data_IF_648319839935
#
_entry.id   IF_648319839935
#
_cell.length_a   1.000
_cell.length_b   1.000
_cell.length_c   1.000
_cell.angle_alpha   90.00
_cell.angle_beta   90.00
_cell.angle_gamma   90.00
#
_symmetry.space_group_name_H-M   'P 1'
#
loop_
_entity.id
_entity.type
_entity.pdbx_description
1 polymer ?
#
# COMPACT_ATOMS: atom_id res chain seq x y z
N UNK A 1 31.15 -23.07 -21.04
CA UNK A 1 30.10 -22.88 -20.43
C UNK A 1 29.98 -21.42 -21.22
N UNK A 2 28.90 -21.51 -22.64
CA UNK A 2 28.35 -20.28 -23.13
C UNK A 2 27.28 -19.25 -22.19
N UNK A 3 28.04 -18.44 -22.54
CA UNK A 3 27.24 -17.18 -22.09
C UNK A 3 26.31 -17.02 -22.96
N UNK A 4 24.70 -17.19 -22.97
CA UNK A 4 24.06 -16.52 -23.81
C UNK A 4 23.76 -15.06 -24.00
N UNK A 5 23.79 -14.38 -25.01
CA UNK A 5 23.69 -13.02 -24.72
C UNK A 5 22.33 -12.42 -24.35
N UNK A 6 21.73 -11.86 -23.65
CA UNK A 6 20.91 -11.03 -22.97
C UNK A 6 19.67 -10.80 -24.49
N UNK A 7 18.70 -11.04 -24.45
CA UNK A 7 18.03 -10.81 -25.54
C UNK A 7 17.39 -9.36 -25.34
N UNK A 8 18.02 -8.79 -26.52
CA UNK A 8 17.46 -6.80 -26.15
C UNK A 8 16.08 -6.75 -26.40
N UNK A 9 15.61 -6.15 -25.47
CA UNK A 9 14.46 -6.22 -25.46
C UNK A 9 14.21 -5.34 -26.27
N UNK A 10 12.70 -5.27 -26.98
CA UNK A 10 12.22 -4.97 -28.25
C UNK A 10 11.81 -3.19 -27.15
N UNK A 11 12.62 -2.39 -28.25
CA UNK A 11 12.63 -1.06 -28.02
C UNK A 11 10.69 -0.29 -28.13
N UNK A 12 9.97 -1.37 -28.89
CA UNK A 12 9.02 -0.79 -29.06
C UNK A 12 7.39 -1.74 -27.89
N UNK A 13 8.34 -2.83 -27.15
CA UNK A 13 7.33 -3.67 -26.21
C UNK A 13 7.76 -2.52 -24.72
N UNK A 14 8.80 -2.19 -24.75
CA UNK A 14 8.94 -1.40 -23.56
C UNK A 14 8.49 -0.01 -23.55
N UNK A 15 7.98 0.58 -25.19
CA UNK A 15 7.03 1.77 -25.06
C UNK A 15 5.38 1.68 -24.64
N UNK A 16 4.81 0.45 -25.15
CA UNK A 16 4.15 0.48 -24.84
C UNK A 16 3.74 -0.30 -23.80
N UNK A 17 4.48 -0.28 -22.96
CA UNK A 17 4.55 -0.62 -21.35
C UNK A 17 4.70 0.22 -20.64
N UNK A 18 5.66 1.41 -20.72
CA UNK A 18 5.58 2.88 -20.15
C UNK A 18 4.07 3.40 -20.17
N UNK A 19 3.53 3.24 -21.70
CA UNK A 19 1.88 3.99 -22.26
C UNK A 19 1.03 3.35 -21.15
N UNK A 20 1.18 1.86 -21.62
CA UNK A 20 0.14 1.20 -20.45
C UNK A 20 0.46 1.66 -18.64
N UNK A 21 1.51 1.61 -18.20
CA UNK A 21 2.06 1.76 -16.87
C UNK A 21 1.55 3.47 -16.78
N UNK A 22 1.85 4.53 -17.34
CA UNK A 22 1.34 5.96 -17.55
C UNK A 22 -0.09 5.92 -17.40
N UNK A 23 -1.00 4.99 -17.98
CA UNK A 23 -2.49 5.54 -18.49
C UNK A 23 -2.60 4.78 -16.52
N UNK A 24 -2.25 3.57 -16.77
CA UNK A 24 -2.68 2.91 -15.00
C UNK A 24 -2.71 4.17 -13.89
N UNK A 25 -1.60 4.15 -13.63
CA UNK A 25 -1.22 5.44 -12.76
C UNK A 25 -2.63 6.08 -13.08
N UNK A 26 -2.40 7.29 -14.18
CA UNK A 26 -3.49 8.50 -14.34
C UNK A 26 -4.85 7.82 -13.60
N UNK A 27 -4.91 6.71 -14.30
CA UNK A 27 -6.28 5.84 -13.55
C UNK A 27 -6.34 5.77 -11.92
N UNK A 28 -5.78 5.15 -12.00
CA UNK A 28 -5.67 5.23 -10.24
C UNK A 28 -5.72 6.10 -9.55
N UNK A 29 -4.73 7.58 -9.48
CA UNK A 29 -4.36 8.71 -8.90
C UNK A 29 -6.24 9.27 -9.21
N UNK A 30 -7.06 9.26 -10.30
CA UNK A 30 -8.39 9.86 -10.67
C UNK A 30 -8.93 8.82 -9.29
N UNK A 31 -8.77 7.46 -9.20
CA UNK A 31 -9.58 6.76 -8.21
C UNK A 31 -9.38 7.27 -7.17
N UNK A 32 -8.45 7.73 -6.28
CA UNK A 32 -7.99 8.49 -5.62
C UNK A 32 -8.58 9.63 -5.22
N UNK A 33 -8.64 10.54 -6.12
CA UNK A 33 -9.37 11.65 -5.89
C UNK A 33 -10.75 11.92 -5.75
N UNK A 34 -11.70 10.44 -6.65
CA UNK A 34 -12.68 10.71 -6.25
C UNK A 34 -13.03 9.76 -5.14
N UNK A 35 -12.50 8.95 -4.58
CA UNK A 35 -12.95 7.88 -3.43
C UNK A 35 -12.59 9.59 -2.27
N UNK A 36 -11.61 10.15 -1.99
CA UNK A 36 -11.07 11.25 -1.46
C UNK A 36 -12.42 12.09 -1.22
N UNK A 37 -12.80 12.84 -2.22
CA UNK A 37 -14.48 13.53 -2.44
C UNK A 37 -15.40 13.30 -1.55
N UNK A 38 -15.42 13.93 -0.59
CA UNK A 38 -16.58 14.27 -0.06
C UNK A 38 -18.20 13.97 -0.38
N UNK A 39 -18.02 14.64 -1.50
CA UNK A 39 -19.00 14.97 -2.00
C UNK A 39 -19.98 13.67 -2.86
N UNK A 40 -19.24 12.50 -3.35
CA UNK A 40 -19.25 11.54 -3.81
C UNK A 40 -19.31 10.13 -3.11
N UNK A 41 -20.71 9.72 -2.98
CA UNK A 41 -20.91 8.61 -2.35
C UNK A 41 -19.83 7.60 -3.41
N UNK A 42 -18.87 6.55 -2.22
CA UNK A 42 -18.13 5.93 -3.04
C UNK A 42 -18.70 4.45 -3.35
N UNK A 43 -20.17 4.49 -3.42
CA UNK A 43 -20.81 3.00 -4.23
C UNK A 43 -21.08 3.64 -5.39
N UNK A 44 -21.15 5.04 -5.75
CA UNK A 44 -21.46 5.63 -7.03
C UNK A 44 -20.03 5.46 -7.89
N UNK A 45 -19.05 5.33 -7.37
CA UNK A 45 -17.94 5.32 -8.09
C UNK A 45 -17.51 4.19 -8.92
N UNK A 46 -17.11 4.57 -10.45
CA UNK A 46 -17.40 2.66 -10.98
C UNK A 46 -16.13 3.24 -12.39
N UNK A 47 -15.50 2.26 -12.41
CA UNK A 47 -14.47 2.26 -13.21
C UNK A 47 -14.60 3.52 -14.74
N UNK A 48 -16.07 3.42 -15.36
CA UNK A 48 -16.89 4.73 -15.84
C UNK A 48 -16.45 6.24 -15.51
N UNK A 49 -16.36 6.02 -14.27
CA UNK A 49 -16.83 7.10 -13.35
C UNK A 49 -15.15 7.82 -13.93
N UNK A 50 -14.38 6.64 -12.88
CA UNK A 50 -12.81 7.02 -13.07
C UNK A 50 -12.04 7.54 -14.39
N UNK A 51 -12.53 6.53 -15.54
CA UNK A 51 -11.92 6.85 -17.23
C UNK A 51 -12.53 8.21 -17.69
N UNK A 52 -13.95 8.93 -16.99
CA UNK A 52 -14.37 9.89 -17.59
C UNK A 52 -13.29 10.91 -16.64
N UNK A 53 -13.24 10.90 -15.30
CA UNK A 53 -12.52 11.94 -14.25
C UNK A 53 -10.53 11.95 -15.21
N UNK A 54 -10.29 10.71 -15.56
CA UNK A 54 -8.74 11.05 -15.90
C UNK A 54 -8.67 10.81 -17.79
N UNK A 55 -9.81 11.24 -18.25
CA UNK A 55 -9.96 11.61 -19.55
C UNK A 55 -9.29 10.34 -20.27
N UNK A 56 -9.50 9.47 -19.73
CA UNK A 56 -9.14 8.28 -20.84
C UNK A 56 -10.75 7.47 -21.59
N UNK A 57 -10.31 7.13 -22.03
CA UNK A 57 -11.64 6.29 -22.84
C UNK A 57 -12.24 4.93 -21.81
N UNK A 58 -13.52 5.05 -21.88
CA UNK A 58 -14.05 3.49 -21.40
C UNK A 58 -13.99 2.41 -21.47
N UNK A 59 -13.45 2.08 -22.48
CA UNK A 59 -12.70 0.83 -23.22
C UNK A 59 -11.44 0.60 -22.57
N UNK A 60 -10.43 1.67 -23.07
CA UNK A 60 -9.19 1.69 -22.17
C UNK A 60 -9.51 1.54 -20.75
N UNK A 61 -10.18 1.91 -20.29
CA UNK A 61 -10.21 1.90 -18.71
C UNK A 61 -10.82 0.63 -18.06
N UNK A 62 -11.40 -0.33 -19.16
CA UNK A 62 -11.95 -1.61 -18.45
C UNK A 62 -10.29 -2.42 -19.11
N UNK A 63 -9.48 -1.92 -20.01
CA UNK A 63 -8.53 -2.94 -20.29
C UNK A 63 -7.64 -2.95 -19.21
N UNK A 64 -7.47 -2.06 -18.31
CA UNK A 64 -6.79 -1.86 -16.91
C UNK A 64 -7.31 -2.66 -15.61
N UNK A 65 -8.53 -2.56 -15.79
CA UNK A 65 -9.69 -2.47 -14.47
C UNK A 65 -10.92 -3.54 -15.21
N UNK A 66 -10.65 -4.99 -15.75
CA UNK A 66 -11.80 -6.16 -16.10
C UNK A 66 -12.23 -6.66 -15.27
N UNK A 67 -12.37 -6.69 -14.10
CA UNK A 67 -12.77 -6.96 -12.76
C UNK A 67 -13.57 -5.57 -11.94
N UNK A 68 -13.63 -4.84 -12.80
CA UNK A 68 -14.06 -3.42 -12.11
C UNK A 68 -13.51 -3.00 -10.62
N UNK A 69 -14.15 -2.64 -10.09
CA UNK A 69 -14.01 -2.18 -8.60
C UNK A 69 -12.63 -2.57 -8.19
N UNK A 70 -13.02 -4.12 -8.17
CA UNK A 70 -11.75 -5.03 -7.13
C UNK A 70 -10.61 -4.71 -7.46
N UNK A 71 -10.29 -4.55 -9.16
CA UNK A 71 -8.83 -4.20 -9.45
C UNK A 71 -8.08 -2.62 -8.92
N UNK A 72 -9.40 -1.70 -9.38
CA UNK A 72 -9.16 -0.16 -8.71
C UNK A 72 -8.52 -0.68 -6.73
N UNK A 73 -9.17 -1.31 -6.48
CA UNK A 73 -8.83 -1.42 -5.08
C UNK A 73 -7.41 -2.28 -4.85
N UNK A 74 -7.15 -3.62 -5.42
CA UNK A 74 -6.04 -4.33 -5.49
C UNK A 74 -4.77 -3.27 -6.44
N UNK A 75 -5.18 -2.36 -7.16
CA UNK A 75 -3.94 -1.75 -7.76
C UNK A 75 -3.69 -0.34 -6.77
N UNK A 76 -4.74 0.26 -5.76
CA UNK A 76 -4.53 0.96 -4.91
C UNK A 76 -3.36 0.30 -3.51
N UNK A 77 -3.25 -1.11 -3.56
CA UNK A 77 -2.56 -1.52 -2.26
C UNK A 77 -1.05 -1.79 -3.11
N UNK A 78 -1.30 -1.98 -4.64
CA UNK A 78 0.24 -2.65 -5.24
C UNK A 78 0.64 -0.90 -5.37
N UNK A 79 0.07 0.27 -5.92
CA UNK A 79 0.76 1.70 -5.78
C UNK A 79 1.23 2.04 -4.56
N UNK A 80 0.56 1.94 -3.39
CA UNK A 80 0.77 2.45 -2.25
C UNK A 80 2.24 1.61 -2.04
N UNK A 81 2.54 0.06 -1.70
CA UNK A 81 3.57 -0.40 -1.30
C UNK A 81 4.51 -0.40 -2.36
N UNK A 82 4.16 -0.25 -3.39
CA UNK A 82 5.35 -0.23 -4.39
C UNK A 82 6.39 0.98 -3.82
N UNK A 83 5.26 2.56 -3.84
CA UNK A 83 6.11 3.61 -3.27
C UNK A 83 7.12 3.17 -1.90
N UNK A 84 6.59 2.54 -0.62
CA UNK A 84 6.92 2.15 0.03
C UNK A 84 8.05 1.48 0.21
N UNK A 85 8.37 0.19 -0.60
CA UNK A 85 9.71 -0.68 -1.24
C UNK A 85 10.64 0.24 -1.84
N UNK A 86 10.45 1.24 -2.61
CA UNK A 86 11.33 2.11 -3.57
C UNK A 86 11.81 3.02 -2.35
N UNK A 87 11.18 3.67 -2.09
CA UNK A 87 12.08 4.63 -0.72
C UNK A 87 12.63 3.69 0.72
N UNK A 88 12.43 2.58 1.12
CA UNK A 88 13.21 1.88 1.96
C UNK A 88 14.07 1.35 1.45
N UNK A 89 13.93 0.89 -0.11
CA UNK A 89 14.98 0.11 -0.60
C UNK A 89 16.21 1.66 -0.62
N UNK A 90 16.15 2.59 -1.25
CA UNK A 90 17.25 4.05 -1.13
C UNK A 90 17.36 4.37 0.18
N UNK A 91 16.53 3.91 1.24
CA UNK A 91 17.27 3.84 2.83
C UNK A 91 18.30 3.13 3.07
N UNK A 92 18.24 1.77 2.43
CA UNK A 92 18.93 0.56 2.40
C UNK A 92 20.20 1.09 2.14
N UNK A 93 20.54 1.53 0.98
CA UNK A 93 21.88 1.85 0.49
C UNK A 93 22.30 2.45 1.11
N UNK A 94 21.98 3.08 2.14
CA UNK A 94 22.86 3.83 3.19
C UNK A 94 23.42 2.98 4.19
N UNK A 95 22.99 2.01 4.17
CA UNK A 95 23.93 1.21 5.04
C UNK A 95 23.17 1.45 6.64
N UNK A 96 22.14 1.69 7.21
CA UNK A 96 21.47 1.84 8.29
C UNK A 96 21.29 1.31 9.53
N UNK A 97 21.23 1.59 10.70
CA UNK A 97 20.93 0.39 12.00
C UNK A 97 20.18 -0.03 11.62
N UNK A 98 19.75 -1.52 11.25
CA UNK A 98 18.40 -2.51 11.74
C UNK A 98 17.59 -1.71 11.99
N UNK A 99 17.52 -1.52 13.38
CA UNK A 99 16.19 -0.46 13.94
C UNK A 99 15.85 0.37 13.29
N UNK A 100 16.66 1.27 12.85
CA UNK A 100 16.05 2.43 12.24
C UNK A 100 15.93 2.12 10.70
N UNK A 101 15.68 1.28 10.41
CA UNK A 101 14.96 0.61 9.04
C UNK A 101 13.97 0.02 9.28
N UNK A 102 13.55 -0.54 9.99
CA UNK A 102 11.83 -1.03 10.69
C UNK A 102 11.46 0.03 11.18
N UNK A 103 11.74 1.19 11.72
CA UNK A 103 11.31 2.13 12.10
C UNK A 103 11.00 3.60 10.56
N UNK A 104 11.65 3.24 9.71
CA UNK A 104 11.69 3.91 8.52
C UNK A 104 10.65 3.24 7.96
N UNK A 105 10.65 1.68 7.86
CA UNK A 105 10.08 1.28 6.56
C UNK A 105 8.03 1.86 7.78
N UNK A 106 7.90 1.58 9.01
CA UNK A 106 6.68 1.45 9.33
C UNK A 106 6.21 2.95 9.15
N UNK A 107 7.49 4.30 9.23
CA UNK A 107 6.73 5.92 9.23
C UNK A 107 5.96 5.84 8.03
N UNK A 108 7.01 5.12 7.08
CA UNK A 108 6.54 5.52 5.20
C UNK A 108 5.18 4.71 4.72
N UNK A 109 5.15 3.55 5.53
CA UNK A 109 3.79 2.70 5.24
C UNK A 109 2.48 3.64 6.07
N UNK A 110 2.94 4.24 6.87
CA UNK A 110 1.85 4.82 7.56
C UNK A 110 1.73 6.24 7.14
N UNK A 111 2.64 7.07 6.75
CA UNK A 111 1.90 8.32 5.82
C UNK A 111 1.59 7.76 4.43
N UNK A 112 1.84 6.85 3.60
CA UNK A 112 1.36 6.36 2.38
C UNK A 112 -0.08 5.88 3.07
N UNK A 113 -0.14 5.37 3.66
CA UNK A 113 -1.86 4.99 4.19
C UNK A 113 -2.56 6.40 4.52
N UNK A 114 -2.66 7.07 5.24
CA UNK A 114 -2.91 8.22 5.23
C UNK A 114 -3.12 9.56 3.95
N UNK A 115 -1.88 9.01 2.95
CA UNK A 115 -2.04 10.34 1.74
C UNK A 115 -3.11 9.37 0.97
N UNK A 116 -3.28 7.88 0.83
CA UNK A 116 -4.15 7.61 0.31
C UNK A 116 -6.45 7.73 0.39
N UNK A 117 -5.81 8.01 2.36
CA UNK A 117 -7.42 8.16 2.82
C UNK A 117 -8.23 7.77 2.33
N UNK A 118 -9.33 7.92 2.20
CA UNK A 118 -10.52 7.61 2.05
C UNK A 118 -10.02 6.14 1.17
N UNK A 119 -9.94 6.36 0.17
CA UNK A 119 -9.55 5.27 -0.87
C UNK A 119 -9.12 4.07 -0.09
N UNK A 120 -8.16 4.19 0.67
CA UNK A 120 -7.52 3.27 1.19
C UNK A 120 -8.75 2.38 1.79
N UNK A 121 -8.98 3.51 2.68
CA UNK A 121 -10.23 3.08 4.15
C UNK A 121 -11.23 2.17 3.44
N UNK A 122 -11.55 2.61 2.38
CA UNK A 122 -12.77 1.65 1.40
C UNK A 122 -12.12 0.33 0.83
N UNK A 123 -11.08 0.17 0.47
CA UNK A 123 -10.31 -0.85 -0.04
C UNK A 123 -10.04 -1.52 0.86
N UNK A 124 -9.80 -1.21 1.91
CA UNK A 124 -9.37 -2.49 3.08
C UNK A 124 -10.84 -3.23 3.58
N UNK A 125 -12.10 -2.89 3.40
CA UNK A 125 -12.62 -3.70 3.71
C UNK A 125 -13.20 -4.45 2.54
N UNK A 126 -12.25 -4.74 1.56
CA UNK A 126 -12.35 -5.55 0.25
C UNK A 126 -10.91 -6.31 -0.11
N UNK A 127 -10.13 -6.51 1.53
CA UNK A 127 -9.10 -7.14 0.93
C UNK A 127 -9.24 -8.36 1.14
N UNK A 128 -9.95 -8.64 1.52
CA UNK A 128 -10.68 -10.17 1.60
C UNK A 128 -10.66 -11.19 -0.24
N UNK A 129 -11.36 -10.08 -0.79
CA UNK A 129 -12.21 -11.00 -1.93
C UNK A 129 -10.96 -10.27 -2.89
N UNK A 130 -10.21 -9.38 -2.55
CA UNK A 130 -8.77 -9.03 -3.63
C UNK A 130 -7.95 -10.33 -3.44
N UNK A 131 -7.81 -10.79 -2.14
CA UNK A 131 -6.93 -12.44 -1.74
C UNK A 131 -7.55 -13.42 -2.87
N UNK A 132 -8.60 -13.27 -2.55
CA UNK A 132 -9.73 -14.22 -3.12
C UNK A 132 -9.41 -14.62 -4.46
N UNK A 133 -9.36 -13.62 -5.04
CA UNK A 133 -8.92 -13.11 -6.84
C UNK A 133 -7.69 -13.73 -7.32
N UNK A 134 -6.49 -13.73 -6.50
CA UNK A 134 -5.16 -13.93 -7.01
C UNK A 134 -4.46 -12.97 -7.35
N UNK A 135 -5.22 -11.77 -7.00
CA UNK A 135 -4.39 -10.28 -6.93
C UNK A 135 -3.76 -9.68 -6.41
N UNK A 136 -3.64 -10.66 -5.63
CA UNK A 136 -2.98 -10.16 -4.24
C UNK A 136 -1.44 -9.72 -4.39
N UNK A 137 -0.59 -9.00 -3.59
CA UNK A 137 0.47 -8.44 -4.40
C UNK A 137 1.91 -9.33 -3.69
N UNK A 138 2.44 -9.85 -4.62
CA UNK A 138 3.84 -10.91 -4.15
C UNK A 138 4.61 -9.80 -3.57
N UNK A 139 5.14 -9.92 -2.74
CA UNK A 139 6.57 -9.48 -1.44
C UNK A 139 5.56 -8.92 -0.73
N UNK A 140 5.01 -9.37 -0.09
CA UNK A 140 3.97 -9.04 0.77
C UNK A 140 4.11 -7.92 1.88
N UNK A 141 3.72 -6.64 2.42
CA UNK A 141 4.32 -5.91 3.61
C UNK A 141 4.99 -6.78 4.87
N UNK A 142 4.30 -7.85 4.87
CA UNK A 142 4.94 -8.60 5.78
C UNK A 142 6.05 -9.55 5.82
N UNK A 143 6.39 -9.87 4.17
CA UNK A 143 7.56 -10.16 4.12
C UNK A 143 8.87 -10.16 4.44
N UNK A 144 8.46 -8.40 3.42
CA UNK A 144 9.55 -7.21 3.91
C UNK A 144 9.77 -6.92 5.55
N UNK A 145 8.84 -6.84 6.19
CA UNK A 145 9.21 -6.68 7.98
C UNK A 145 9.79 -7.70 8.07
N UNK A 146 9.20 -9.27 8.10
CA UNK A 146 10.01 -10.44 9.00
C UNK A 146 11.55 -10.37 8.19
N UNK A 147 11.98 -9.89 6.66
CA UNK A 147 13.18 -9.95 6.35
C UNK A 147 14.17 -8.64 7.14
N UNK A 148 13.52 -7.36 7.07
CA UNK A 148 14.09 -6.37 8.28
C UNK A 148 14.18 -6.52 9.86
N UNK A 149 13.30 -7.68 10.44
CA UNK A 149 13.30 -8.29 11.98
C UNK A 149 14.64 -9.40 12.18
N UNK A 150 14.69 -9.93 10.62
CA UNK A 150 16.10 -10.88 10.61
C UNK A 150 16.92 -10.16 10.73
N UNK A 151 17.24 -8.59 9.83
CA UNK A 151 18.68 -8.33 10.39
C UNK A 151 18.67 -7.51 11.69
N UNK A 152 17.38 -7.43 12.43
CA UNK A 152 17.55 -6.78 13.41
C UNK A 152 17.74 -7.73 14.77
N UNK A 153 17.55 -8.93 14.65
CA UNK A 153 17.49 -10.05 15.74
C UNK A 153 17.71 -11.15 14.98
N UNK A 154 18.23 -12.15 14.61
CA UNK A 154 17.65 -13.23 13.80
C UNK A 154 17.01 -14.70 14.91
N UNK A 155 16.90 -14.50 15.80
CA UNK A 155 16.57 -15.55 16.91
C UNK A 155 15.22 -15.10 16.88
N UNK A 156 14.57 -13.89 17.42
CA UNK A 156 13.49 -13.32 17.49
C UNK A 156 12.78 -12.68 16.34
N UNK A 157 13.25 -13.05 15.19
CA UNK A 157 12.74 -12.25 13.96
C UNK A 157 10.90 -12.58 13.45
N UNK A 158 11.08 -13.93 14.04
CA UNK A 158 9.27 -14.21 13.39
C UNK A 158 8.33 -13.89 14.55
N UNK A 159 8.60 -13.63 15.93
CA UNK A 159 8.24 -13.23 16.91
C UNK A 159 7.97 -11.57 16.72
N UNK A 160 9.13 -11.23 16.73
CA UNK A 160 9.05 -9.66 16.49
C UNK A 160 8.29 -9.04 15.24
N UNK A 161 8.56 -9.65 13.79
CA UNK A 161 7.35 -9.47 12.86
C UNK A 161 6.04 -9.85 13.31
N UNK A 162 5.20 -10.55 14.25
CA UNK A 162 3.69 -10.85 14.63
C UNK A 162 3.72 -9.65 15.30
N UNK A 163 4.90 -9.39 16.17
CA UNK A 163 3.48 -8.96 17.29
C UNK A 163 3.68 -7.22 16.23
N UNK A 164 4.96 -7.23 15.82
CA UNK A 164 4.86 -5.66 15.11
C UNK A 164 3.59 -6.04 13.82
N UNK A 165 3.30 -6.84 13.37
CA UNK A 165 2.47 -6.40 12.41
C UNK A 165 0.88 -6.69 13.02
N UNK A 166 0.68 -7.54 14.28
CA UNK A 166 -0.81 -7.58 15.04
C UNK A 166 -0.86 -6.00 15.50
N UNK A 167 0.42 -4.83 16.02
CA UNK A 167 -0.09 -3.67 16.64
C UNK A 167 -0.05 -3.07 15.44
N UNK A 168 0.20 -2.95 14.21
CA UNK A 168 -0.18 -1.92 13.47
C UNK A 168 -1.44 -2.41 12.39
N UNK A 169 -2.04 -3.37 12.40
CA UNK A 169 -3.52 -3.91 11.96
C UNK A 169 -4.18 -3.15 12.99
N UNK A 170 -3.86 -3.34 14.08
CA UNK A 170 -4.73 -2.70 15.54
C UNK A 170 -5.07 -1.47 15.41
N UNK A 171 -3.89 -0.77 15.21
CA UNK A 171 -3.75 0.95 14.47
C UNK A 171 -4.57 1.13 13.39
N UNK A 172 -4.46 0.43 12.50
CA UNK A 172 -4.89 0.67 11.18
C UNK A 172 -6.72 0.37 11.11
N UNK A 173 -6.81 -0.56 12.17
CA UNK A 173 -8.21 -0.83 12.89
C UNK A 173 -8.77 0.09 13.55
N UNK A 174 -8.04 0.67 14.31
CA UNK A 174 -9.24 2.13 14.99
C UNK A 174 -8.49 3.41 14.26
N UNK A 175 -7.72 2.94 13.34
CA UNK A 175 -8.10 4.39 12.33
C UNK A 175 -9.14 4.22 11.29
N UNK A 176 -9.37 3.12 10.79
CA UNK A 176 -10.54 2.63 10.01
C UNK A 176 -12.07 3.19 10.36
N UNK A 177 -12.16 3.12 11.41
CA UNK A 177 -13.18 3.82 12.46
C UNK A 177 -13.29 4.88 13.02
N UNK A 178 -12.25 6.24 12.23
CA UNK A 178 -12.61 7.22 12.53
C UNK A 178 -14.06 7.75 11.99
N UNK A 179 -14.45 9.03 12.51
CA UNK A 179 -15.68 9.63 12.84
C UNK A 179 -15.53 10.58 13.79
N UNK A 180 -15.31 11.66 13.18
CA UNK A 180 -15.43 12.81 14.20
C UNK A 180 -16.79 13.26 14.69
N UNK A 181 -17.90 12.64 13.99
CA UNK A 181 -18.97 12.81 15.20
C UNK A 181 -19.49 11.57 16.14
N UNK A 182 -18.65 11.36 16.18
CA UNK A 182 -18.43 10.32 17.35
C UNK A 182 -17.62 9.86 18.18
N UNK A 183 -17.54 10.54 19.80
CA UNK A 183 -16.74 10.60 20.75
C UNK A 183 -15.79 9.56 20.98
N UNK A 184 -16.11 8.48 20.71
CA UNK A 184 -15.07 7.12 21.06
C UNK A 184 -14.20 6.75 19.49
N UNK A 185 -14.91 7.44 18.32
CA UNK A 185 -14.20 7.61 17.32
C UNK A 185 -13.02 8.57 16.59
N UNK A 186 -13.37 9.92 17.08
CA UNK A 186 -13.19 11.09 16.55
C UNK A 186 -11.84 11.40 17.19
N UNK A 187 -10.93 10.60 18.03
CA UNK A 187 -9.82 10.65 18.67
C UNK A 187 -8.64 9.82 17.39
N UNK A 188 -9.19 8.93 16.58
CA UNK A 188 -8.30 8.02 15.58
C UNK A 188 -8.01 8.67 14.18
N UNK A 189 -8.08 10.18 14.53
CA UNK A 189 -7.23 10.96 13.51
C UNK A 189 -5.86 10.37 12.70
N UNK A 190 -5.63 11.17 11.29
CA UNK A 190 -4.40 10.65 10.35
C UNK A 190 -3.49 10.77 12.19
N UNK A 191 -3.02 12.39 12.60
CA UNK A 191 -2.14 12.53 13.38
C UNK A 191 -1.74 10.97 14.27
N UNK A 192 -2.89 10.69 15.29
CA UNK A 192 -3.04 9.94 15.44
C UNK A 192 -2.47 8.59 15.55
N UNK A 193 -2.83 7.97 14.08
CA UNK A 193 -2.49 6.76 13.26
C UNK A 193 -0.87 6.68 13.29
N UNK A 194 -0.41 7.99 12.54
CA UNK A 194 1.00 8.15 12.14
C UNK A 194 1.78 7.63 13.38
N UNK A 195 1.90 8.89 14.41
CA UNK A 195 2.24 8.57 16.13
C UNK A 195 2.31 7.36 16.33
N UNK A 196 1.12 6.48 16.70
CA UNK A 196 1.14 5.49 17.40
C UNK A 196 1.45 4.03 16.46
N UNK A 197 1.54 4.45 14.66
CA UNK A 197 2.32 3.34 14.14
C UNK A 197 3.86 3.43 14.30
N UNK A 198 4.41 5.09 14.12
CA UNK A 198 5.92 4.79 14.62
C UNK A 198 6.43 4.70 16.31
N UNK A 199 5.75 4.53 17.13
CA UNK A 199 5.69 4.15 18.20
C UNK A 199 5.56 2.06 18.25
N UNK A 200 5.34 1.69 17.63
CA UNK A 200 5.03 -0.47 17.28
C UNK A 200 6.48 -1.01 17.86
N UNK A 201 7.21 -0.51 16.85
CA UNK A 201 8.41 -0.78 17.02
C UNK A 201 9.41 -0.71 18.66
N UNK A 202 8.75 0.00 19.26
CA UNK A 202 9.22 0.06 20.46
C UNK A 202 8.60 -1.36 21.48
N UNK A 203 7.08 -0.74 21.26
CA UNK A 203 6.28 -1.46 21.88
C UNK A 203 6.17 -3.02 21.99
N UNK A 204 6.88 -3.16 20.45
CA UNK A 204 6.71 -4.77 20.12
C UNK A 204 8.09 -5.44 20.77
N UNK A 205 9.28 -4.43 21.31
CA UNK A 205 10.57 -4.89 21.74
C UNK A 205 10.39 -5.11 23.58
N UNK A 206 9.44 -4.25 23.54
CA UNK A 206 9.01 -4.35 25.69
C UNK A 206 8.40 -5.45 25.39
N UNK A 207 7.47 -5.90 24.68
CA UNK A 207 6.48 -7.48 25.20
C UNK A 207 7.36 -8.89 25.06
N UNK A 208 8.79 -8.40 24.88
CA UNK A 208 9.90 -9.41 24.10
C UNK A 208 11.11 -9.68 25.40
N UNK A 209 10.74 -9.11 25.98
CA UNK A 209 11.45 -9.11 27.66
C UNK A 209 10.73 -9.00 28.56
#
# INVERSE_FOLDING_TARGET
MSIEPLKKQDGRLLRAQRTYDDVHKKLIDSAVELFNNPLISPDKISVSQVAKHAGVSVATAYNHFPENKLDIYGSLFQLGFKDVADELNAFLETAPEPSAAIKMFLDTIANKVVELGNAIRIAWFEVRDIQASGKWIQGEPYDVLKSLCKNYDSESADDLADDIFQLFNGCTFLWLRYDPSYPVWSKYTDEWYVENVNEIFEKATKIQK
#
